data_IF_209674840399
#
_entry.id   IF_209674840399
#
_cell.length_a   1.000
_cell.length_b   1.000
_cell.length_c   1.000
_cell.angle_alpha   90.00
_cell.angle_beta   90.00
_cell.angle_gamma   90.00
#
_symmetry.space_group_name_H-M   'P 1'
#
loop_
_entity.id
_entity.type
_entity.pdbx_description
1 polymer ?
#
# COMPACT_ATOMS: atom_id res chain seq x y z
N UNK A 1 -10.50 36.17 18.80
CA UNK A 1 -10.04 36.65 17.78
C UNK A 1 -11.04 34.71 16.67
N UNK A 2 -11.44 34.90 15.71
CA UNK A 2 -12.35 34.11 15.17
C UNK A 2 -10.87 33.24 14.38
N UNK A 3 -11.48 31.67 14.15
CA UNK A 3 -10.02 31.24 13.68
C UNK A 3 -10.27 30.79 12.68
N UNK A 4 -8.71 30.57 11.71
CA UNK A 4 -8.80 30.29 10.58
C UNK A 4 -7.81 28.48 10.80
N UNK A 5 -8.72 27.93 10.07
CA UNK A 5 -8.73 26.68 10.09
C UNK A 5 -8.36 26.21 8.51
N UNK A 6 -7.12 25.18 8.31
CA UNK A 6 -6.49 25.04 6.50
C UNK A 6 -6.49 23.55 6.72
N UNK A 7 -7.14 23.82 4.98
CA UNK A 7 -7.29 22.07 4.41
C UNK A 7 -6.54 22.48 3.28
N UNK A 8 -5.55 20.93 3.41
CA UNK A 8 -4.73 21.03 2.30
C UNK A 8 -4.73 19.34 1.82
N UNK A 9 -4.80 19.49 0.30
CA UNK A 9 -4.93 17.94 -0.22
C UNK A 9 -3.87 18.30 -1.49
N UNK A 10 -3.47 16.90 -1.79
CA UNK A 10 -2.16 16.38 -2.81
C UNK A 10 -2.76 15.13 -3.05
N UNK A 11 -2.44 15.21 -4.69
CA UNK A 11 -3.33 14.13 -4.90
C UNK A 11 -2.07 12.23 -5.22
N UNK A 12 -0.76 13.01 -5.11
CA UNK A 12 0.57 12.01 -4.69
C UNK A 12 1.28 12.53 -3.43
N UNK A 13 2.14 11.38 -3.13
CA UNK A 13 2.69 11.86 -1.64
C UNK A 13 4.07 12.76 -2.07
N UNK A 14 4.52 12.66 -4.16
CA UNK A 14 5.34 13.51 -4.07
C UNK A 14 5.29 14.74 -4.20
N UNK A 15 3.89 15.23 -4.80
CA UNK A 15 3.27 16.32 -4.82
C UNK A 15 3.37 17.37 -3.60
N UNK A 16 3.20 16.55 -2.42
CA UNK A 16 3.50 16.62 -1.20
C UNK A 16 5.24 17.34 -0.47
N UNK A 17 6.13 16.82 -1.33
CA UNK A 17 7.58 16.76 -0.60
C UNK A 17 7.63 18.11 -1.36
N UNK A 18 7.05 19.04 -2.62
CA UNK A 18 7.70 20.03 -3.31
C UNK A 18 6.87 21.19 -3.65
N UNK A 19 7.19 21.95 -4.35
CA UNK A 19 6.66 23.47 -4.48
C UNK A 19 4.81 23.10 -4.27
N UNK A 20 4.30 22.64 -4.49
CA UNK A 20 2.87 22.67 -4.19
C UNK A 20 2.35 22.72 -2.62
N UNK A 21 3.09 22.14 -1.78
CA UNK A 21 3.13 22.73 0.36
C UNK A 21 3.55 23.95 0.14
N UNK A 22 4.57 24.21 -0.69
CA UNK A 22 4.82 25.63 -0.03
C UNK A 22 4.05 26.68 -0.76
N UNK A 23 3.59 26.38 -1.90
CA UNK A 23 2.62 27.52 -2.71
C UNK A 23 1.22 27.62 -1.83
N UNK A 24 0.77 26.84 -1.13
CA UNK A 24 -0.82 26.45 -0.60
C UNK A 24 -0.13 27.14 1.12
N UNK A 25 1.05 26.75 1.35
CA UNK A 25 1.20 27.66 2.59
C UNK A 25 1.54 28.96 2.39
N UNK A 26 2.18 29.57 1.13
CA UNK A 26 2.17 30.76 0.91
C UNK A 26 0.45 31.62 0.61
N UNK A 27 -0.43 31.36 -0.06
CA UNK A 27 -1.59 31.67 0.18
C UNK A 27 -2.31 31.65 1.25
N UNK A 28 -1.91 30.83 1.69
CA UNK A 28 -2.70 30.73 3.57
C UNK A 28 -2.07 31.81 4.34
N UNK A 29 -1.01 32.44 4.31
CA UNK A 29 -0.26 33.27 5.05
C UNK A 29 -0.62 34.66 4.22
N UNK A 30 -0.30 34.92 3.16
CA UNK A 30 -0.87 36.00 2.22
C UNK A 30 -1.95 36.24 2.62
N UNK A 31 -3.08 35.55 2.96
CA UNK A 31 -4.24 35.72 3.08
C UNK A 31 -4.40 36.34 4.68
N UNK A 32 -3.90 35.70 5.66
CA UNK A 32 -3.60 36.15 7.11
C UNK A 32 -2.99 37.70 7.43
N UNK A 33 -2.07 37.58 6.27
CA UNK A 33 -1.96 38.86 6.49
C UNK A 33 -2.39 40.21 5.96
N UNK A 34 -3.50 40.19 5.07
CA UNK A 34 -4.73 40.62 4.53
C UNK A 34 -5.74 40.51 5.06
N UNK A 35 -6.02 39.72 5.84
CA UNK A 35 -7.18 39.67 7.17
C UNK A 35 -6.70 39.72 8.57
N UNK A 36 -6.33 40.43 9.52
CA UNK A 36 -5.57 40.78 10.42
C UNK A 36 -6.36 39.85 11.82
N UNK A 37 -7.66 39.89 11.83
CA UNK A 37 -8.57 39.56 12.82
C UNK A 37 -8.61 38.30 12.67
N UNK A 38 -7.83 37.34 11.96
CA UNK A 38 -8.04 35.74 11.88
C UNK A 38 -6.89 35.33 12.13
N UNK A 39 -6.97 34.23 12.94
CA UNK A 39 -5.81 33.75 13.89
C UNK A 39 -5.47 32.06 13.40
N UNK A 40 -4.62 31.91 12.76
CA UNK A 40 -4.42 30.48 12.23
C UNK A 40 -4.41 29.58 13.20
N UNK A 41 -4.88 28.51 13.36
CA UNK A 41 -5.13 27.61 14.19
C UNK A 41 -4.44 26.14 14.07
N UNK A 42 -2.95 26.53 14.22
CA UNK A 42 -1.83 25.60 13.84
C UNK A 42 -2.76 23.83 14.48
N UNK A 43 -3.74 23.85 15.43
CA UNK A 43 -3.70 22.51 15.63
C UNK A 43 -4.71 21.97 15.35
N UNK A 44 -5.35 22.80 14.68
CA UNK A 44 -6.48 22.49 13.60
C UNK A 44 -5.80 21.97 12.17
N UNK A 45 -4.58 21.56 11.64
CA UNK A 45 -4.17 21.59 10.22
C UNK A 45 -5.01 20.05 9.76
N UNK A 46 -5.65 20.66 8.61
CA UNK A 46 -5.86 19.26 7.78
C UNK A 46 -5.37 18.88 6.77
N UNK A 47 -5.09 17.76 6.30
CA UNK A 47 -3.79 17.20 5.52
C UNK A 47 -4.12 16.14 5.18
N UNK A 48 -4.58 15.88 3.36
CA UNK A 48 -4.82 14.87 2.79
C UNK A 48 -3.76 14.58 2.06
N UNK A 49 -2.87 13.44 2.35
CA UNK A 49 -1.41 13.13 1.61
C UNK A 49 -1.56 11.80 0.48
N UNK A 50 -2.20 11.99 -0.60
CA UNK A 50 -2.02 10.73 -1.48
C UNK A 50 -3.67 10.19 -1.47
N UNK A 51 -4.19 10.95 -0.91
CA UNK A 51 -5.72 10.04 -1.19
C UNK A 51 -6.87 11.31 -2.47
N UNK A 52 -7.19 10.49 -3.16
CA UNK A 52 -8.03 10.79 -4.39
C UNK A 52 -9.54 10.99 -3.63
N UNK A 53 -9.63 12.78 -4.31
CA UNK A 53 -11.13 13.34 -4.11
C UNK A 53 -12.05 12.74 -4.81
N UNK A 54 -12.03 12.24 -6.11
CA UNK A 54 -12.89 11.48 -7.38
C UNK A 54 -13.43 10.10 -6.38
N UNK A 55 -12.93 9.63 -5.60
CA UNK A 55 -12.95 8.07 -4.93
C UNK A 55 -14.09 8.42 -3.72
N UNK A 56 -13.90 10.13 -3.17
CA UNK A 56 -14.79 10.33 -1.83
C UNK A 56 -13.65 9.64 -0.59
N UNK A 57 -12.77 8.76 -0.62
CA UNK A 57 -12.09 8.22 0.50
C UNK A 57 -11.55 9.45 1.27
N UNK A 58 -11.40 11.23 0.71
CA UNK A 58 -10.89 11.79 1.90
C UNK A 58 -11.91 12.27 2.64
N UNK A 59 -13.06 11.98 2.04
CA UNK A 59 -14.41 12.52 3.17
C UNK A 59 -15.13 11.47 4.69
N UNK A 60 -14.89 10.29 3.44
CA UNK A 60 -14.80 9.09 4.58
C UNK A 60 -14.16 8.71 5.54
N UNK A 61 -12.43 8.80 5.36
CA UNK A 61 -11.85 8.16 6.49
C UNK A 61 -10.62 8.91 5.82
N UNK A 62 -9.94 10.48 5.46
CA UNK A 62 -9.17 11.14 5.50
C UNK A 62 -9.64 12.62 6.52
N UNK A 63 -8.50 13.16 6.26
CA UNK A 63 -8.48 14.64 7.45
C UNK A 63 -9.89 15.47 7.15
N UNK A 64 -10.39 15.33 5.53
CA UNK A 64 -11.24 16.33 5.56
C UNK A 64 -12.58 15.76 6.36
N UNK A 65 -12.92 14.32 6.40
CA UNK A 65 -13.93 13.25 7.51
C UNK A 65 -13.72 14.24 9.00
N UNK A 66 -12.53 14.18 9.46
CA UNK A 66 -11.89 14.46 10.59
C UNK A 66 -12.47 15.94 10.74
N UNK A 67 -11.92 16.55 9.79
CA UNK A 67 -12.79 17.98 10.09
C UNK A 67 -14.49 18.39 10.16
N UNK A 68 -15.24 17.74 8.84
CA UNK A 68 -16.24 17.71 9.29
C UNK A 68 -17.08 17.36 10.71
N UNK A 69 -16.62 15.95 11.47
CA UNK A 69 -16.60 15.79 12.91
C UNK A 69 -16.65 16.56 13.50
N UNK A 70 -15.27 17.54 13.60
CA UNK A 70 -14.64 18.28 14.04
C UNK A 70 -15.99 19.86 14.48
N UNK A 71 -16.35 19.49 13.41
CA UNK A 71 -17.27 20.95 13.29
C UNK A 71 -18.84 20.52 13.59
N UNK A 72 -19.16 19.42 13.45
CA UNK A 72 -20.87 18.14 13.57
C UNK A 72 -20.45 18.04 15.20
N UNK A 73 -19.59 17.86 16.04
CA UNK A 73 -19.02 17.98 17.45
C UNK A 73 -18.72 19.58 18.03
N UNK A 74 -18.73 20.55 17.49
CA UNK A 74 -18.55 21.87 18.09
C UNK A 74 -17.40 22.15 18.23
N UNK A 75 -16.55 21.68 18.38
CA UNK A 75 -14.53 21.88 18.23
C UNK A 75 -14.25 22.72 17.22
N UNK A 76 -14.80 23.03 16.09
CA UNK A 76 -14.71 24.10 15.25
C UNK A 76 -15.87 25.35 15.70
N UNK A 77 -15.81 25.96 16.51
CA UNK A 77 -16.70 26.95 16.41
C UNK A 77 -17.54 28.00 15.64
N UNK A 78 -18.87 28.19 15.56
CA UNK A 78 -19.25 29.47 14.46
C UNK A 78 -18.62 30.73 14.86
N UNK A 79 -18.22 31.38 13.30
CA UNK A 79 -17.33 32.76 12.83
C UNK A 79 -16.27 31.96 12.37
N UNK A 80 -15.79 30.92 12.57
CA UNK A 80 -14.21 29.85 12.11
C UNK A 80 -14.71 30.26 10.58
N UNK A 81 -13.43 30.23 9.83
CA UNK A 81 -13.15 30.52 8.70
C UNK A 81 -11.96 28.92 8.46
N UNK A 82 -12.57 28.13 7.02
CA UNK A 82 -11.60 26.68 6.56
C UNK A 82 -11.50 27.77 5.22
N UNK A 83 -10.18 27.65 5.43
CA UNK A 83 -9.00 28.13 4.08
C UNK A 83 -8.82 26.57 3.13
N UNK A 84 -8.90 26.84 1.74
CA UNK A 84 -8.96 26.17 1.20
C UNK A 84 -8.09 26.47 -0.10
N UNK A 85 -7.37 25.82 -1.02
CA UNK A 85 -7.28 25.99 -2.41
C UNK A 85 -7.92 26.56 -3.33
N UNK A 86 -8.94 25.74 -3.47
CA UNK A 86 -10.39 25.79 -4.20
C UNK A 86 -11.45 24.71 -3.76
N UNK A 87 -12.55 25.28 -4.50
CA UNK A 87 -14.09 24.19 -3.69
C UNK A 87 -13.77 22.68 -4.13
N UNK A 88 -12.87 22.72 -5.11
CA UNK A 88 -12.90 21.29 -5.61
C UNK A 88 -11.79 20.16 -4.60
N UNK A 89 -11.13 21.15 -3.63
CA UNK A 89 -11.07 20.36 -2.43
C UNK A 89 -11.93 19.55 -1.29
N UNK A 90 -12.50 20.33 -1.27
CA UNK A 90 -13.83 20.00 -0.57
C UNK A 90 -14.46 18.53 -1.21
N UNK A 91 -15.00 18.83 -2.15
CA UNK A 91 -15.62 17.65 -2.62
C UNK A 91 -15.16 17.56 -4.68
N UNK A 92 -14.66 16.70 -5.23
CA UNK A 92 -14.81 15.82 -6.18
C UNK A 92 -15.64 14.93 -6.52
N UNK A 93 -16.51 14.60 -5.94
CA UNK A 93 -17.85 14.02 -6.54
C UNK A 93 -18.73 14.67 -6.92
N UNK A 94 -19.85 13.76 -6.94
CA UNK A 94 -21.04 14.47 -7.93
C UNK A 94 -21.73 15.73 -7.00
N UNK A 95 -22.10 16.72 -7.96
CA UNK A 95 -22.31 18.26 -7.58
C UNK A 95 -23.22 18.41 -6.21
N UNK A 96 -24.24 17.22 -6.59
CA UNK A 96 -25.19 16.98 -4.95
C UNK A 96 -24.87 17.09 -3.70
N UNK A 97 -23.43 15.69 -3.45
CA UNK A 97 -22.66 15.70 -2.64
C UNK A 97 -21.81 16.81 -2.40
N UNK A 98 -21.25 17.37 -3.19
CA UNK A 98 -20.47 18.66 -2.84
C UNK A 98 -21.18 19.80 -2.13
N UNK A 99 -22.14 19.95 -3.01
CA UNK A 99 -23.50 20.99 -2.31
C UNK A 99 -23.74 20.89 -1.12
N UNK A 100 -23.77 19.38 -0.78
CA UNK A 100 -24.62 19.08 0.59
C UNK A 100 -23.16 19.42 1.77
N UNK A 101 -22.27 18.99 1.25
CA UNK A 101 -21.04 19.19 2.39
C UNK A 101 -20.64 20.60 2.99
N UNK A 102 -20.70 21.84 1.43
CA UNK A 102 -20.48 23.06 1.42
C UNK A 102 -21.60 23.48 2.41
N UNK A 103 -22.94 22.97 2.35
CA UNK A 103 -24.16 23.26 2.87
C UNK A 103 -23.82 23.03 4.56
N UNK A 104 -23.46 22.42 5.00
CA UNK A 104 -23.35 21.79 5.99
C UNK A 104 -22.26 22.62 6.82
N UNK A 105 -21.51 23.13 6.22
CA UNK A 105 -20.28 23.56 6.78
C UNK A 105 -20.98 25.45 7.19
N UNK A 106 -21.31 25.91 6.03
CA UNK A 106 -22.13 27.05 6.10
C UNK A 106 -23.01 27.14 7.11
N UNK A 107 -23.96 26.17 7.32
CA UNK A 107 -24.95 26.01 8.30
C UNK A 107 -24.52 26.08 9.39
N UNK A 108 -23.37 25.44 9.81
CA UNK A 108 -22.57 25.39 10.83
C UNK A 108 -22.15 26.62 11.33
N UNK A 109 -22.11 27.74 10.66
CA UNK A 109 -21.53 29.53 10.89
C UNK A 109 -20.00 28.88 10.43
N UNK A 110 -19.65 28.29 9.59
CA UNK A 110 -18.08 28.46 9.08
C UNK A 110 -18.11 28.70 8.25
N UNK A 111 -17.58 29.72 7.76
CA UNK A 111 -16.95 30.40 6.16
C UNK A 111 -16.06 29.52 5.52
N UNK A 112 -16.17 29.49 4.27
CA UNK A 112 -15.28 28.82 3.27
C UNK A 112 -15.00 29.82 2.56
N UNK A 113 -12.83 29.91 2.61
CA UNK A 113 -12.75 30.73 1.66
C UNK A 113 -11.95 30.23 0.81
N UNK A 114 -11.89 30.24 -0.73
CA UNK A 114 -10.97 29.53 -1.79
C UNK A 114 -9.86 30.80 -2.33
N UNK A 115 -8.66 30.14 -1.75
CA UNK A 115 -7.52 31.12 -2.01
C UNK A 115 -7.15 31.49 -3.32
N UNK A 116 -7.31 30.72 -3.87
CA UNK A 116 -7.44 30.91 -5.97
C UNK A 116 -7.38 31.98 -5.91
N UNK A 117 -8.72 32.44 -5.88
CA UNK A 117 -9.70 33.88 -5.93
C UNK A 117 -10.26 34.25 -4.87
N UNK A 118 -9.67 33.96 -4.32
CA UNK A 118 -10.26 34.83 -2.90
C UNK A 118 -12.01 35.34 -2.50
N UNK A 119 -12.39 33.93 -2.94
CA UNK A 119 -13.74 33.93 -2.95
C UNK A 119 -14.79 33.57 -1.95
N UNK A 120 -15.49 34.19 -1.13
CA UNK A 120 -15.79 33.95 0.14
C UNK A 120 -17.48 33.26 -0.20
N UNK A 121 -17.67 31.91 1.09
CA UNK A 121 -18.78 31.78 1.29
C UNK A 121 -19.15 31.54 2.26
N UNK A 122 -20.54 32.60 2.66
CA UNK A 122 -20.86 32.54 4.10
C UNK A 122 -21.99 31.61 3.81
N UNK A 123 -22.74 31.90 5.40
CA UNK A 123 -24.44 31.16 5.29
C UNK A 123 -24.92 32.18 4.35
N UNK A 124 -25.13 33.41 4.01
CA UNK A 124 -25.87 34.28 3.31
C UNK A 124 -25.72 34.00 1.77
N UNK A 125 -24.52 33.15 1.63
CA UNK A 125 -24.48 33.05 0.14
C UNK A 125 -25.41 31.65 -0.62
N UNK A 126 -26.19 30.96 0.74
CA UNK A 126 -26.92 29.75 0.32
C UNK A 126 -28.17 30.36 -0.14
N UNK A 127 -28.27 31.77 0.38
CA UNK A 127 -29.75 32.35 -0.61
C UNK A 127 -29.59 32.96 -1.57
N UNK A 128 -28.40 33.24 -2.26
CA UNK A 128 -27.97 33.61 -3.33
C UNK A 128 -27.09 32.84 -4.61
N UNK A 129 -28.39 32.96 -5.71
CA UNK A 129 -28.25 31.77 -6.80
C UNK A 129 -27.02 31.55 -7.44
N UNK A 130 -26.60 33.27 -7.53
CA UNK A 130 -25.75 33.25 -8.19
C UNK A 130 -23.80 32.65 -7.67
N UNK A 131 -24.42 33.06 -6.23
CA UNK A 131 -22.79 31.99 -5.60
C UNK A 131 -23.06 31.21 -5.57
N UNK A 132 -24.19 30.03 -5.51
CA UNK A 132 -24.26 28.87 -5.75
C UNK A 132 -24.19 27.91 -6.84
N UNK A 133 -24.35 28.90 -7.96
CA UNK A 133 -24.05 28.29 -9.38
C UNK A 133 -22.55 28.68 -9.95
N UNK A 134 -22.46 29.48 -9.28
CA UNK A 134 -20.81 29.54 -9.42
C UNK A 134 -19.88 28.51 -8.85
N UNK A 135 -19.85 28.01 -7.46
CA UNK A 135 -20.00 27.05 -6.64
C UNK A 135 -19.82 25.91 -7.28
N UNK A 136 -21.09 25.31 -7.72
CA UNK A 136 -21.50 24.52 -8.69
C UNK A 136 -20.53 24.22 -9.95
N UNK A 137 -20.29 25.15 -10.89
CA UNK A 137 -19.79 25.22 -12.34
C UNK A 137 -17.95 24.82 -11.48
N UNK A 138 -17.77 25.54 -10.85
CA UNK A 138 -16.41 25.54 -10.28
C UNK A 138 -16.06 23.85 -9.75
N UNK A 139 -16.54 23.97 -8.94
CA UNK A 139 -16.77 21.74 -9.15
C UNK A 139 -16.99 20.73 -10.25
N UNK A 140 -17.92 21.16 -10.77
CA UNK A 140 -18.19 20.32 -12.15
C UNK A 140 -17.46 20.83 -12.98
N UNK A 141 -16.63 21.34 -13.46
CA UNK A 141 -15.49 21.46 -14.09
C UNK A 141 -13.75 20.89 -13.76
N UNK A 142 -14.17 20.85 -12.25
CA UNK A 142 -12.86 20.11 -11.52
C UNK A 142 -13.20 18.39 -11.80
N UNK A 143 -14.30 18.26 -11.71
CA UNK A 143 -14.68 16.64 -11.80
C UNK A 143 -14.72 16.54 -13.65
N UNK A 144 -15.30 17.27 -14.85
CA UNK A 144 -15.11 17.00 -15.89
C UNK A 144 -13.62 17.25 -16.15
N UNK A 145 -12.73 17.45 -15.66
CA UNK A 145 -11.02 17.36 -15.82
C UNK A 145 -10.51 16.26 -15.34
N UNK A 146 -10.71 15.73 -13.75
CA UNK A 146 -10.37 14.43 -13.95
C UNK A 146 -11.06 13.76 -14.48
N UNK A 147 -12.11 13.45 -14.85
CA UNK A 147 -12.28 12.45 -15.85
C UNK A 147 -11.92 12.25 -17.07
N UNK A 148 -12.14 13.43 -17.81
CA UNK A 148 -11.04 13.49 -19.31
C UNK A 148 -9.97 13.66 -19.03
N UNK A 149 -9.47 13.62 -17.90
CA UNK A 149 -7.79 13.14 -17.64
C UNK A 149 -7.65 11.49 -17.47
N UNK A 150 -8.83 10.93 -16.65
CA UNK A 150 -8.79 9.92 -16.70
C UNK A 150 -9.07 8.94 -18.69
N UNK A 151 -10.34 9.36 -18.36
CA UNK A 151 -10.27 8.73 -20.06
C UNK A 151 -9.21 8.80 -21.08
N UNK A 152 -8.58 9.85 -21.13
CA UNK A 152 -7.39 10.20 -22.26
C UNK A 152 -6.56 9.37 -21.61
N UNK A 153 -6.40 9.13 -20.49
CA UNK A 153 -5.36 8.22 -19.98
C UNK A 153 -5.42 6.50 -20.48
N UNK A 154 -6.86 6.17 -20.42
CA UNK A 154 -7.44 5.03 -20.55
C UNK A 154 -7.36 4.38 -22.29
N UNK A 155 -7.54 5.47 -22.60
CA UNK A 155 -7.23 5.54 -24.34
C UNK A 155 -6.08 5.42 -24.78
N UNK A 156 -4.74 5.94 -23.95
CA UNK A 156 -3.70 6.51 -24.46
C UNK A 156 -3.22 4.43 -24.50
N UNK A 157 -3.31 4.46 -22.93
CA UNK A 157 -3.06 2.75 -22.35
C UNK A 157 -3.63 1.53 -23.45
N UNK A 158 -5.10 1.91 -24.22
CA UNK A 158 -5.63 1.14 -25.11
C UNK A 158 -4.91 0.93 -26.18
N UNK A 159 -4.42 2.18 -26.88
CA UNK A 159 -3.63 2.37 -28.18
C UNK A 159 -2.21 2.15 -27.81
N UNK A 160 -2.09 1.41 -26.85
CA UNK A 160 -0.26 1.07 -26.47
C UNK A 160 -0.66 -0.44 -26.61
N UNK A 161 -2.01 -0.88 -26.35
CA UNK A 161 -2.13 -2.49 -25.72
C UNK A 161 -2.67 -3.06 -27.64
N UNK A 162 -2.91 -1.83 -28.22
CA UNK A 162 -3.01 -2.45 -29.83
C UNK A 162 -2.29 -2.80 -30.50
N UNK A 163 -0.98 -1.77 -30.08
CA UNK A 163 0.23 -1.67 -30.94
C UNK A 163 1.04 -2.79 -30.20
N UNK A 164 0.74 -2.83 -29.18
CA UNK A 164 1.94 -4.44 -28.28
C UNK A 164 1.24 -5.47 -28.81
N UNK A 165 -0.29 -5.37 -29.51
CA UNK A 165 -0.76 -6.90 -29.84
C UNK A 165 -0.08 -7.43 -31.49
N UNK A 166 0.34 -5.69 -32.28
CA UNK A 166 1.04 -5.68 -33.42
C UNK A 166 2.62 -6.23 -33.17
N UNK A 167 3.60 -6.16 -32.21
CA UNK A 167 4.52 -6.45 -31.75
C UNK A 167 5.57 -5.29 -31.27
N UNK A 168 4.55 -3.99 -30.93
CA UNK A 168 5.66 -2.78 -30.76
C UNK A 168 5.50 -3.22 -28.80
N UNK A 169 6.90 -2.70 -28.34
CA UNK A 169 7.34 -2.33 -26.71
C UNK A 169 6.37 -1.45 -25.97
N UNK A 170 5.65 -1.84 -25.57
CA UNK A 170 4.46 -0.86 -24.45
C UNK A 170 5.55 0.39 -23.48
N UNK A 171 6.45 -0.53 -22.89
CA UNK A 171 7.08 0.12 -21.99
C UNK A 171 8.87 -0.32 -22.04
N UNK A 172 9.26 0.72 -21.02
CA UNK A 172 11.52 -0.16 -20.65
C UNK A 172 10.82 -0.97 -19.31
N UNK A 173 9.14 -1.32 -18.55
CA UNK A 173 9.28 -1.91 -17.74
C UNK A 173 8.82 -3.16 -18.53
N UNK A 174 9.40 -4.47 -18.01
CA UNK A 174 9.02 -5.44 -18.97
C UNK A 174 9.90 -7.03 -17.26
N UNK A 175 9.65 -8.15 -17.85
CA UNK A 175 10.08 -9.32 -16.93
C UNK A 175 11.39 -9.37 -16.17
N UNK A 176 11.74 -9.56 -15.20
CA UNK A 176 13.00 -9.79 -14.52
C UNK A 176 14.14 -10.55 -15.51
N UNK A 177 13.58 -11.35 -16.11
CA UNK A 177 14.73 -12.34 -17.24
C UNK A 177 15.36 -11.78 -18.52
N UNK A 178 14.54 -10.37 -19.05
CA UNK A 178 14.20 -9.63 -20.25
C UNK A 178 14.43 -8.32 -19.72
N UNK A 179 15.36 -7.61 -20.76
CA UNK A 179 16.01 -5.83 -20.85
C UNK A 179 15.27 -5.85 -22.00
N UNK A 180 14.56 -4.17 -22.38
CA UNK A 180 14.39 -3.55 -23.15
C UNK A 180 15.80 -2.97 -24.04
N UNK A 181 15.99 -3.44 -25.09
CA UNK A 181 16.79 -2.50 -25.81
C UNK A 181 16.94 -0.66 -25.96
N UNK A 182 18.05 -0.31 -26.05
CA UNK A 182 18.12 1.09 -26.56
C UNK A 182 17.99 1.81 -26.54
N UNK A 183 16.69 1.12 -28.14
CA UNK A 183 15.78 1.85 -28.98
C UNK A 183 14.40 1.17 -28.82
N UNK A 184 13.79 0.55 -28.02
CA UNK A 184 12.66 -0.06 -27.16
C UNK A 184 12.30 -0.95 -28.73
N UNK A 185 13.21 -1.35 -29.62
CA UNK A 185 12.69 -2.61 -30.88
C UNK A 185 12.26 -4.14 -30.24
N UNK A 186 13.34 -4.46 -29.46
CA UNK A 186 13.09 -5.90 -28.86
C UNK A 186 13.43 -6.01 -27.34
N UNK A 187 13.00 -7.49 -27.03
CA UNK A 187 13.80 -7.62 -25.77
C UNK A 187 14.95 -8.17 -25.90
N UNK A 188 15.79 -8.55 -25.05
CA UNK A 188 16.95 -8.88 -24.98
C UNK A 188 17.31 -9.83 -23.51
N UNK A 189 17.25 -11.20 -23.98
CA UNK A 189 17.43 -12.25 -23.16
C UNK A 189 18.44 -11.70 -22.11
N UNK A 190 18.18 -11.81 -21.03
CA UNK A 190 19.16 -11.97 -19.79
C UNK A 190 19.72 -13.54 -19.30
N UNK A 191 21.31 -14.11 -19.47
CA UNK A 191 21.20 -15.20 -19.63
C UNK A 191 20.89 -15.80 -18.27
N UNK A 192 21.37 -15.11 -17.42
CA UNK A 192 21.31 -16.68 -15.93
C UNK A 192 20.34 -15.57 -15.10
N UNK A 193 19.38 -15.02 -15.64
CA UNK A 193 17.72 -14.74 -14.87
C UNK A 193 17.00 -15.96 -16.15
N UNK A 194 17.19 -16.45 -17.30
CA UNK A 194 16.84 -17.24 -18.13
C UNK A 194 17.19 -18.68 -17.47
N UNK A 195 18.41 -19.27 -17.28
CA UNK A 195 18.66 -20.47 -16.57
C UNK A 195 18.43 -20.40 -15.38
N UNK A 196 17.86 -19.54 -14.36
CA UNK A 196 16.97 -19.18 -13.08
C UNK A 196 15.79 -20.14 -13.19
N UNK A 197 15.20 -19.04 -14.24
CA UNK A 197 13.53 -19.89 -14.34
C UNK A 197 13.23 -20.62 -15.15
N UNK A 198 14.34 -21.60 -16.19
CA UNK A 198 14.24 -22.93 -16.69
C UNK A 198 14.71 -23.80 -15.50
N UNK A 199 15.42 -23.74 -14.40
CA UNK A 199 15.42 -24.58 -14.06
C UNK A 199 14.58 -24.82 -12.37
N UNK A 200 13.97 -23.66 -12.35
CA UNK A 200 13.03 -23.86 -11.42
C UNK A 200 11.46 -24.82 -11.91
N UNK A 201 11.73 -24.50 -13.28
CA UNK A 201 10.28 -25.24 -14.25
C UNK A 201 11.11 -26.87 -13.90
N UNK A 202 12.18 -27.08 -14.41
CA UNK A 202 12.74 -28.42 -14.61
C UNK A 202 12.57 -28.79 -13.17
N UNK A 203 13.23 -28.66 -11.66
CA UNK A 203 12.59 -28.46 -10.71
C UNK A 203 11.44 -29.45 -9.97
N UNK A 204 10.75 -28.63 -10.81
CA UNK A 204 9.36 -28.53 -10.13
C UNK A 204 8.44 -30.21 -11.13
N UNK A 205 9.17 -29.91 -12.56
CA UNK A 205 8.75 -31.55 -13.12
C UNK A 205 9.19 -32.54 -12.56
N UNK A 206 10.32 -32.70 -12.40
CA UNK A 206 10.97 -33.46 -11.38
C UNK A 206 10.35 -34.00 -10.25
N UNK A 207 9.20 -33.02 -9.53
CA UNK A 207 8.17 -33.52 -9.05
C UNK A 207 8.32 -32.73 -7.36
N UNK A 208 9.54 -31.78 -7.51
CA UNK A 208 9.99 -31.16 -6.08
C UNK A 208 9.05 -30.08 -5.55
N UNK A 209 8.57 -29.96 -4.26
CA UNK A 209 7.53 -28.95 -3.65
C UNK A 209 8.44 -27.74 -3.39
N UNK A 210 7.49 -26.75 -3.58
CA UNK A 210 8.08 -25.54 -3.59
C UNK A 210 8.83 -24.83 -2.70
N UNK A 211 8.95 -25.29 -1.99
CA UNK A 211 10.12 -24.78 -0.45
C UNK A 211 11.55 -25.73 -0.69
N UNK A 212 11.23 -27.51 -1.22
CA UNK A 212 12.44 -27.70 -1.79
C UNK A 212 13.24 -26.96 -2.74
N UNK A 213 12.44 -26.61 -3.64
CA UNK A 213 12.86 -25.98 -5.10
C UNK A 213 13.79 -24.64 -4.82
N UNK A 214 12.71 -23.88 -3.80
CA UNK A 214 13.30 -22.67 -2.87
C UNK A 214 15.07 -22.81 -2.22
N UNK A 215 14.99 -23.98 -1.50
CA UNK A 215 16.18 -24.16 -0.82
C UNK A 215 17.34 -25.03 -2.04
N UNK A 216 16.94 -25.37 -2.98
CA UNK A 216 17.45 -25.83 -3.83
C UNK A 216 18.43 -24.70 -4.74
N UNK A 217 17.42 -23.93 -5.49
CA UNK A 217 18.08 -22.86 -5.94
C UNK A 217 18.73 -21.53 -5.00
N UNK A 218 18.80 -21.38 -3.89
CA UNK A 218 19.20 -20.91 -2.89
C UNK A 218 20.99 -22.15 -2.98
N UNK A 219 21.10 -22.94 -2.73
CA UNK A 219 22.08 -23.90 -2.60
C UNK A 219 22.62 -24.03 -3.75
N UNK A 220 22.10 -24.15 -5.37
CA UNK A 220 22.59 -23.71 -6.45
C UNK A 220 23.70 -22.15 -6.51
N UNK A 221 23.30 -21.72 -5.57
CA UNK A 221 23.57 -20.30 -5.73
C UNK A 221 22.83 -19.20 -6.77
N UNK A 222 21.69 -19.29 -7.31
CA UNK A 222 20.76 -18.50 -7.65
C UNK A 222 20.49 -17.47 -7.01
N UNK A 223 20.50 -16.19 -7.50
CA UNK A 223 19.94 -15.06 -6.80
C UNK A 223 18.98 -15.09 -7.53
N UNK A 224 17.38 -14.29 -6.73
CA UNK A 224 15.83 -14.30 -7.26
C UNK A 224 16.47 -13.01 -8.01
N UNK A 225 15.23 -13.08 -9.22
CA UNK A 225 15.15 -12.29 -10.66
C UNK A 225 14.76 -10.87 -10.38
N UNK A 226 14.63 -10.54 -8.80
CA UNK A 226 13.87 -8.93 -8.43
C UNK A 226 15.37 -8.27 -8.17
N UNK A 227 16.02 -7.69 -8.50
CA UNK A 227 17.00 -6.60 -9.13
C UNK A 227 17.27 -5.71 -8.14
N UNK A 228 15.79 -5.70 -7.91
CA UNK A 228 15.68 -4.03 -6.71
C UNK A 228 16.25 -4.04 -5.39
N UNK A 229 16.74 -5.10 -5.07
CA UNK A 229 17.34 -5.82 -3.58
C UNK A 229 18.05 -6.68 -3.56
N UNK A 230 19.12 -6.46 -3.95
CA UNK A 230 20.40 -7.71 -3.72
C UNK A 230 20.58 -8.23 -2.32
N UNK A 231 20.76 -7.31 -1.58
CA UNK A 231 20.38 -7.97 0.28
C UNK A 231 19.56 -8.82 0.12
N UNK A 232 18.28 -9.23 -0.31
CA UNK A 232 17.22 -9.97 -0.24
C UNK A 232 17.04 -11.07 -1.22
N UNK A 233 17.81 -11.55 -2.05
CA UNK A 233 18.43 -11.69 -3.24
C UNK A 233 17.78 -13.88 -3.13
N UNK A 234 17.46 -14.20 -2.15
CA UNK A 234 17.57 -15.78 -1.80
C UNK A 234 16.12 -15.56 -2.18
N UNK A 235 15.68 -17.01 -2.84
CA UNK A 235 14.21 -17.85 -3.15
C UNK A 235 13.76 -18.20 -2.07
N UNK A 236 12.15 -18.05 -2.23
CA UNK A 236 11.14 -18.41 -0.99
C UNK A 236 10.04 -19.20 -2.00
N UNK A 237 9.68 -20.32 -1.03
CA UNK A 237 8.12 -20.88 -1.81
C UNK A 237 7.91 -20.08 -2.23
N UNK A 238 7.06 -18.73 -1.93
CA UNK A 238 6.23 -18.11 -2.49
C UNK A 238 6.92 -17.31 -4.18
N UNK A 239 7.95 -16.78 -4.17
CA UNK A 239 8.94 -16.66 -5.18
C UNK A 239 8.58 -17.49 -6.44
N UNK A 240 9.11 -19.04 -6.07
CA UNK A 240 8.93 -20.05 -6.65
C UNK A 240 7.52 -20.05 -7.78
N UNK A 241 6.50 -20.64 -6.34
CA UNK A 241 5.21 -20.19 -6.74
C UNK A 241 4.73 -19.19 -7.89
N UNK A 242 4.70 -18.13 -7.54
CA UNK A 242 4.43 -16.76 -8.16
C UNK A 242 4.94 -16.65 -9.69
N UNK A 243 6.00 -16.91 -10.06
CA UNK A 243 6.99 -17.90 -10.91
C UNK A 243 6.52 -18.58 -11.69
N UNK A 244 6.17 -19.98 -11.02
CA UNK A 244 5.23 -21.37 -11.66
C UNK A 244 4.33 -20.80 -12.48
N UNK A 245 3.47 -19.67 -11.71
CA UNK A 245 1.95 -19.40 -12.22
C UNK A 245 2.02 -18.02 -13.03
N UNK A 246 3.34 -17.85 -13.72
CA UNK A 246 3.37 -16.46 -14.05
C UNK A 246 3.48 -16.94 -16.15
N UNK A 247 2.50 -16.60 -16.46
CA UNK A 247 2.17 -16.94 -18.23
C UNK A 247 3.30 -16.11 -19.23
N UNK A 248 3.79 -14.91 -18.54
CA UNK A 248 5.12 -14.26 -19.22
C UNK A 248 6.02 -14.91 -19.73
N UNK A 249 6.27 -16.02 -19.11
CA UNK A 249 7.56 -17.40 -18.99
C UNK A 249 7.24 -17.86 -20.53
N UNK A 250 5.97 -17.88 -20.96
CA UNK A 250 5.28 -18.56 -22.14
C UNK A 250 5.05 -17.42 -23.65
N UNK A 251 5.29 -16.13 -23.18
CA UNK A 251 5.33 -15.07 -23.47
C UNK A 251 3.80 -13.97 -24.23
N UNK A 252 3.37 -14.61 -22.66
CA UNK A 252 2.43 -13.55 -22.53
C UNK A 252 2.48 -12.20 -21.58
N UNK A 253 1.83 -11.13 -21.92
CA UNK A 253 1.77 -10.16 -21.47
C UNK A 253 0.70 -9.62 -21.09
N UNK A 254 0.72 -10.56 -19.12
CA UNK A 254 -0.65 -10.37 -17.95
C UNK A 254 -0.65 -8.72 -17.47
N UNK A 255 -1.81 -8.73 -17.61
CA UNK A 255 -2.04 -7.19 -16.73
C UNK A 255 -1.49 -7.13 -15.92
N UNK A 256 -1.81 -6.45 -15.30
CA UNK A 256 -1.73 -6.44 -13.40
C UNK A 256 -2.98 -6.25 -12.85
N UNK A 257 -3.08 -7.20 -11.79
CA UNK A 257 -4.17 -6.57 -11.20
C UNK A 257 -4.66 -5.57 -10.00
N UNK A 258 -4.96 -4.51 -11.00
CA UNK A 258 -5.44 -2.90 -10.60
C UNK A 258 -6.73 -3.20 -10.79
N UNK A 259 -7.58 -2.01 -10.71
CA UNK A 259 -8.43 -1.01 -11.18
C UNK A 259 -8.80 -0.63 -12.35
N UNK A 260 -7.99 -0.02 -12.79
CA UNK A 260 -7.16 0.50 -14.26
C UNK A 260 -7.39 -1.14 -15.19
N UNK A 261 -7.03 -1.96 -14.85
CA UNK A 261 -6.93 -2.80 -15.62
C UNK A 261 -7.75 -4.61 -15.40
N UNK A 262 -8.39 -4.01 -15.18
CA UNK A 262 -9.50 -5.02 -15.15
C UNK A 262 -11.03 -4.95 -16.25
N UNK A 263 -10.86 -6.71 -16.64
CA UNK A 263 -11.15 -6.64 -18.16
C UNK A 263 -10.07 -6.66 -18.96
N UNK A 264 -9.05 -6.27 -18.73
CA UNK A 264 -7.90 -6.28 -19.88
C UNK A 264 -7.48 -7.87 -20.17
N UNK A 265 -7.70 -8.03 -21.46
CA UNK A 265 -7.04 -9.28 -21.78
C UNK A 265 -5.36 -8.98 -21.95
N UNK A 266 -5.36 -10.51 -21.55
CA UNK A 266 -3.67 -11.01 -22.04
C UNK A 266 -3.69 -10.56 -23.45
N UNK A 267 -2.16 -10.20 -23.79
CA UNK A 267 -1.27 -10.22 -25.29
C UNK A 267 -0.37 -11.24 -25.40
N UNK A 268 -0.40 -12.09 -26.09
CA UNK A 268 -0.11 -13.61 -26.67
C UNK A 268 1.39 -13.14 -27.39
N UNK A 269 2.69 -13.73 -27.55
CA UNK A 269 3.31 -13.63 -28.01
C UNK A 269 4.11 -12.07 -28.02
N UNK A 270 3.64 -11.83 -26.65
CA UNK A 270 4.38 -10.23 -26.78
C UNK A 270 5.96 -10.29 -26.35
N UNK A 271 6.27 -11.21 -25.14
CA UNK A 271 7.79 -11.63 -24.50
C UNK A 271 8.16 -12.41 -25.45
N UNK A 272 9.66 -12.67 -25.59
CA UNK A 272 10.31 -13.97 -25.56
C UNK A 272 9.80 -15.09 -24.93
N UNK A 273 9.24 -16.41 -25.13
CA UNK A 273 8.85 -17.20 -24.73
C UNK A 273 10.20 -18.09 -24.17
N UNK A 274 10.37 -18.64 -22.88
CA UNK A 274 11.76 -19.01 -22.45
C UNK A 274 11.52 -20.53 -21.72
N UNK A 275 10.48 -20.57 -21.61
CA UNK A 275 10.04 -22.17 -21.34
C UNK A 275 8.73 -22.28 -21.92
N UNK A 276 8.79 -23.87 -22.95
CA UNK A 276 7.41 -24.20 -23.99
C UNK A 276 6.22 -24.48 -23.15
N UNK A 277 5.18 -24.22 -24.08
CA UNK A 277 3.90 -24.35 -23.53
C UNK A 277 3.89 -25.57 -22.86
N UNK A 278 4.28 -26.52 -23.41
CA UNK A 278 3.91 -27.73 -23.19
C UNK A 278 4.74 -28.13 -21.57
N UNK A 279 5.47 -28.20 -21.18
CA UNK A 279 6.49 -27.81 -19.93
C UNK A 279 5.39 -26.63 -18.63
N UNK A 280 5.06 -25.70 -19.42
CA UNK A 280 4.38 -24.77 -18.45
C UNK A 280 2.95 -25.49 -18.01
N UNK A 281 2.10 -26.52 -18.80
CA UNK A 281 0.83 -26.84 -18.72
C UNK A 281 0.96 -28.07 -17.82
N UNK A 282 2.03 -28.97 -18.08
CA UNK A 282 2.63 -29.44 -17.33
C UNK A 282 3.06 -29.60 -15.99
N UNK A 283 3.74 -28.70 -15.62
CA UNK A 283 3.66 -27.95 -14.19
C UNK A 283 2.16 -27.55 -13.31
N UNK A 284 1.43 -27.09 -14.42
CA UNK A 284 0.23 -26.54 -13.97
C UNK A 284 -0.70 -27.98 -13.38
N UNK A 285 -0.84 -28.79 -14.14
CA UNK A 285 -1.31 -30.10 -13.79
C UNK A 285 -0.81 -31.14 -12.36
N UNK A 286 0.47 -30.43 -12.45
CA UNK A 286 0.83 -31.00 -10.84
C UNK A 286 0.41 -30.43 -9.78
N UNK A 287 -0.23 -29.17 -9.69
CA UNK A 287 -0.66 -28.78 -9.20
C UNK A 287 -2.32 -29.10 -8.70
N UNK A 288 -2.99 -29.34 -9.78
CA UNK A 288 -4.49 -29.77 -9.28
C UNK A 288 -4.28 -30.95 -8.50
N UNK A 289 -3.06 -32.13 -8.71
CA UNK A 289 -3.23 -33.32 -8.07
C UNK A 289 -2.43 -32.78 -6.30
N UNK A 290 -2.08 -31.98 -6.11
CA UNK A 290 -2.14 -31.94 -4.58
C UNK A 290 -2.94 -31.47 -3.93
N UNK A 291 -4.02 -32.10 -3.90
CA UNK A 291 -5.48 -31.80 -2.87
C UNK A 291 -4.93 -31.56 -1.31
N UNK A 292 -5.19 -29.97 -1.25
CA UNK A 292 -5.94 -29.90 0.44
C UNK A 292 -6.16 -31.32 1.27
N UNK A 293 -5.09 -31.90 2.11
CA UNK A 293 -5.77 -32.35 2.79
C UNK A 293 -6.75 -31.61 3.74
N UNK A 294 -8.03 -32.09 3.85
CA UNK A 294 -8.55 -31.69 4.89
C UNK A 294 -8.16 -31.29 6.14
N UNK A 295 -7.72 -30.09 6.61
CA UNK A 295 -7.49 -30.41 8.15
C UNK A 295 -8.99 -30.22 8.64
N UNK A 296 -9.04 -31.85 9.49
CA UNK A 296 -10.04 -32.18 10.08
C UNK A 296 -9.81 -31.89 11.49
N UNK A 297 -9.61 -30.94 12.08
CA UNK A 297 -9.79 -30.21 13.66
C UNK A 297 -9.35 -29.25 13.97
N UNK A 298 -9.99 -28.18 14.08
CA UNK A 298 -9.45 -27.07 15.03
C UNK A 298 -8.04 -27.33 15.26
N UNK A 299 -7.28 -26.55 14.88
CA UNK A 299 -5.90 -26.76 16.01
C UNK A 299 -6.15 -26.25 17.73
N UNK A 300 -6.11 -26.57 18.61
CA UNK A 300 -5.50 -26.47 19.79
C UNK A 300 -4.99 -25.00 19.51
N UNK A 301 -4.78 -24.22 20.22
CA UNK A 301 -3.86 -23.18 20.63
C UNK A 301 -2.43 -23.36 20.54
N UNK A 302 -1.60 -23.92 18.75
CA UNK A 302 -0.32 -24.35 19.47
C UNK A 302 0.99 -23.50 19.15
N UNK A 303 0.75 -22.11 18.87
CA UNK A 303 1.42 -20.95 18.69
C UNK A 303 1.08 -20.24 19.73
N UNK A 304 1.58 -19.41 21.12
CA UNK A 304 0.85 -18.38 21.72
C UNK A 304 1.56 -17.12 21.42
N UNK A 305 3.03 -16.95 20.89
CA UNK A 305 3.51 -16.16 20.37
C UNK A 305 3.46 -16.01 18.94
N UNK A 306 2.23 -16.49 18.41
CA UNK A 306 2.01 -16.07 17.03
C UNK A 306 2.44 -14.80 15.98
N UNK A 307 3.45 -14.65 15.49
CA UNK A 307 3.65 -13.02 14.69
C UNK A 307 4.64 -11.93 15.61
N UNK A 308 4.64 -12.59 16.78
CA UNK A 308 5.60 -11.64 17.74
C UNK A 308 7.04 -12.19 17.73
N UNK A 309 7.24 -13.74 18.51
CA UNK A 309 7.84 -14.34 18.20
C UNK A 309 9.12 -14.01 17.03
N UNK A 310 10.34 -13.51 16.95
CA UNK A 310 11.34 -13.19 16.11
C UNK A 310 12.57 -14.50 15.99
N UNK A 311 13.10 -14.65 15.05
CA UNK A 311 14.52 -15.32 15.10
C UNK A 311 15.44 -14.20 15.32
N UNK A 312 16.37 -14.59 15.97
CA UNK A 312 17.67 -13.83 16.72
C UNK A 312 18.80 -13.98 15.95
N UNK A 313 18.95 -14.85 14.54
CA UNK A 313 19.73 -14.53 13.70
C UNK A 313 19.49 -13.70 12.58
N UNK A 314 17.95 -14.03 12.24
CA UNK A 314 17.59 -13.54 10.94
C UNK A 314 16.59 -12.43 11.10
N UNK A 315 15.77 -12.33 12.42
CA UNK A 315 14.82 -10.83 12.33
C UNK A 315 13.70 -11.78 11.87
N UNK A 316 13.30 -12.82 11.14
CA UNK A 316 12.17 -13.14 10.86
C UNK A 316 11.38 -14.02 11.29
N UNK A 317 9.76 -13.94 11.09
CA UNK A 317 8.84 -15.00 11.76
C UNK A 317 9.26 -16.43 12.32
N UNK A 318 9.20 -16.88 13.84
CA UNK A 318 9.55 -18.16 14.17
C UNK A 318 7.96 -18.79 13.85
N UNK A 319 8.06 -20.57 13.79
CA UNK A 319 6.58 -20.52 13.53
C UNK A 319 6.66 -22.37 14.20
N UNK A 320 5.48 -22.57 14.59
CA UNK A 320 6.17 -23.97 15.55
C UNK A 320 5.72 -24.76 14.03
N UNK A 321 6.94 -26.02 14.43
CA UNK A 321 6.99 -27.26 13.90
C UNK A 321 6.26 -28.79 14.68
N UNK A 322 5.53 -29.11 14.35
CA UNK A 322 5.43 -30.83 14.72
C UNK A 322 4.39 -30.34 15.92
N UNK A 323 3.91 -30.06 16.54
CA UNK A 323 2.74 -30.03 18.13
C UNK A 323 2.32 -31.52 17.74
N UNK A 324 2.56 -32.44 18.36
CA UNK A 324 1.42 -33.89 18.74
C UNK A 324 0.65 -33.68 20.24
N UNK A 325 -0.28 -34.76 19.86
CA UNK A 325 -0.53 -34.81 21.81
C UNK A 325 0.68 -35.13 22.77
N UNK A 326 1.64 -35.95 22.25
CA UNK A 326 2.47 -36.51 22.70
C UNK A 326 3.61 -35.64 22.79
N UNK A 327 3.71 -34.53 21.59
CA UNK A 327 5.15 -33.73 21.32
C UNK A 327 4.68 -32.83 20.93
N UNK A 328 5.09 -31.96 22.36
CA UNK A 328 4.81 -30.37 22.44
C UNK A 328 5.43 -29.61 20.91
N UNK A 329 5.95 -29.86 20.42
CA UNK A 329 7.07 -29.25 19.18
C UNK A 329 7.81 -28.36 19.61
N UNK A 330 8.62 -27.78 18.21
CA UNK A 330 9.64 -26.56 18.73
C UNK A 330 9.36 -25.30 17.75
N UNK A 331 9.77 -24.01 17.98
CA UNK A 331 10.03 -22.69 17.56
C UNK A 331 11.17 -23.15 16.41
N UNK A 332 10.73 -22.75 15.81
CA UNK A 332 11.46 -22.79 14.76
C UNK A 332 11.29 -21.47 12.81
N UNK A 333 12.78 -20.84 13.13
CA UNK A 333 12.89 -19.92 12.01
C UNK A 333 12.28 -20.33 10.77
N UNK A 334 10.85 -19.61 10.48
CA UNK A 334 10.12 -19.94 9.09
C UNK A 334 11.37 -20.08 7.70
N UNK A 335 12.68 -19.37 7.90
CA UNK A 335 13.22 -19.12 6.80
C UNK A 335 14.44 -20.36 6.84
N UNK A 336 14.64 -20.99 7.76
CA UNK A 336 15.29 -21.90 8.22
C UNK A 336 14.61 -23.18 6.77
N UNK A 337 13.76 -23.53 6.98
CA UNK A 337 12.59 -24.65 5.34
C UNK A 337 13.36 -24.38 4.36
N UNK A 338 13.64 -22.94 3.62
CA UNK A 338 14.20 -22.65 2.74
C UNK A 338 15.99 -22.36 2.78
N UNK A 339 16.85 -22.96 3.44
CA UNK A 339 17.87 -22.83 3.82
C UNK A 339 18.38 -21.16 3.53
N UNK A 340 17.63 -20.48 4.64
CA UNK A 340 18.25 -18.94 4.71
C UNK A 340 18.38 -18.36 6.04
N UNK A 341 18.69 -19.45 7.15
CA UNK A 341 18.94 -19.13 8.21
C UNK A 341 19.42 -20.34 9.06
N UNK A 342 19.95 -20.46 9.77
CA UNK A 342 20.71 -21.94 9.67
C UNK A 342 20.09 -21.82 12.00
N UNK A 343 19.52 -20.79 12.24
CA UNK A 343 19.29 -20.91 13.74
C UNK A 343 18.47 -22.31 14.24
N UNK A 344 18.60 -22.39 15.32
CA UNK A 344 18.78 -23.88 15.97
C UNK A 344 17.12 -23.86 16.61
N UNK A 345 16.78 -24.79 16.81
CA UNK A 345 15.02 -24.83 16.73
C UNK A 345 15.23 -25.03 18.52
N UNK A 346 14.13 -23.89 19.19
CA UNK A 346 13.80 -23.75 20.51
C UNK A 346 12.69 -24.70 21.06
N UNK A 347 12.89 -25.77 22.36
CA UNK A 347 11.29 -26.57 22.31
C UNK A 347 10.57 -25.82 23.30
N UNK A 348 9.22 -25.82 22.24
CA UNK A 348 8.35 -24.78 22.62
C UNK A 348 8.10 -24.66 23.83
N UNK A 349 7.68 -25.98 24.40
CA UNK A 349 7.15 -25.80 26.01
C UNK A 349 8.24 -24.84 27.13
N UNK A 350 9.63 -24.84 26.84
CA UNK A 350 10.55 -24.33 27.41
C UNK A 350 10.08 -22.80 26.97
N UNK A 351 10.62 -22.49 25.90
CA UNK A 351 10.16 -20.96 25.28
C UNK A 351 8.79 -20.29 25.91
N UNK A 352 8.12 -21.00 26.08
CA UNK A 352 6.49 -20.24 26.55
C UNK A 352 6.32 -20.48 27.73
N UNK A 353 7.04 -21.13 28.50
CA UNK A 353 7.76 -21.23 29.89
C UNK A 353 8.02 -19.37 30.18
N UNK A 354 9.53 -19.33 29.57
CA UNK A 354 10.53 -18.43 30.08
C UNK A 354 9.38 -17.33 29.07
N UNK A 355 8.82 -16.99 28.42
CA UNK A 355 8.56 -16.27 28.03
C UNK A 355 7.00 -15.44 28.73
N UNK A 356 6.51 -16.37 28.87
CA UNK A 356 5.18 -15.89 30.11
C UNK A 356 5.63 -15.91 32.04
N UNK A 357 6.84 -16.05 32.22
CA UNK A 357 7.07 -16.02 33.44
C UNK A 357 8.21 -14.65 33.19
N UNK A 358 8.51 -14.14 31.93
CA UNK A 358 9.42 -12.75 31.77
C UNK A 358 8.40 -11.75 31.25
N UNK A 359 6.94 -12.12 30.99
CA UNK A 359 5.97 -10.92 30.70
C UNK A 359 5.36 -10.68 32.06
N UNK A 360 5.53 -12.20 32.84
CA UNK A 360 4.44 -11.81 34.27
C UNK A 360 5.92 -10.99 35.17
N UNK A 361 6.88 -11.34 35.22
CA UNK A 361 7.93 -10.13 36.02
C UNK A 361 7.82 -9.04 35.49
N UNK A 362 7.45 -8.82 33.93
CA UNK A 362 7.82 -7.15 33.64
C UNK A 362 6.29 -6.29 34.09
N UNK A 363 4.96 -7.12 33.90
CA UNK A 363 4.04 -6.54 34.23
C UNK A 363 3.65 -6.26 35.82
N UNK A 364 4.69 -7.01 37.08
CA UNK A 364 4.71 -6.67 37.99
C UNK A 364 5.23 -5.69 38.56
N UNK A 365 6.60 -5.26 37.82
CA UNK A 365 7.64 -4.55 37.62
C UNK A 365 6.84 -2.87 37.32
N UNK A 366 6.22 -3.34 36.61
CA UNK A 366 5.11 -1.63 35.82
C UNK A 366 4.55 -1.56 36.67
N UNK A 367 3.21 -2.87 37.60
CA UNK A 367 2.07 -2.33 38.20
C UNK A 367 2.99 -1.16 39.71
N UNK A 368 3.93 -2.25 39.77
CA UNK A 368 4.87 -1.24 41.48
C UNK A 368 5.51 -0.04 40.81
N UNK A 369 5.84 0.44 40.14
CA UNK A 369 6.31 1.66 39.46
C UNK A 369 5.15 2.77 39.34
N UNK A 370 3.92 2.31 39.29
CA UNK A 370 2.63 2.72 38.90
C UNK A 370 1.95 3.30 40.19
N UNK A 371 2.91 2.83 41.26
CA UNK A 371 2.22 3.13 42.83
C UNK A 371 3.14 4.47 43.41
N UNK A 372 4.35 4.75 42.76
CA UNK A 372 5.84 5.66 42.98
C UNK A 372 5.70 6.52 41.74
N UNK A 373 5.07 7.54 42.21
CA UNK A 373 5.23 8.39 40.87
C UNK A 373 6.53 9.21 40.20
N UNK A 374 7.39 8.32 39.51
CA UNK A 374 8.69 8.66 39.27
C UNK A 374 8.43 8.35 38.04
N UNK A 375 9.55 9.15 37.06
CA UNK A 375 9.54 8.84 35.74
C UNK A 375 10.18 7.66 35.08
N UNK A 376 9.63 7.16 33.96
CA UNK A 376 10.71 5.76 33.80
C UNK A 376 11.73 6.48 32.70
N UNK A 377 13.08 6.55 33.53
CA UNK A 377 13.96 6.19 32.72
C UNK A 377 14.60 5.55 31.58
N UNK A 378 15.19 5.68 30.79
CA UNK A 378 15.35 4.80 29.64
C UNK A 378 17.12 3.72 29.98
N UNK A 379 16.63 2.72 30.95
CA UNK A 379 17.09 1.75 30.85
C UNK A 379 16.64 0.39 30.11
N UNK A 380 17.13 0.18 28.84
CA UNK A 380 16.86 -1.38 28.39
C UNK A 380 18.05 -1.42 28.77
N UNK A 381 17.91 -3.18 29.47
CA UNK A 381 19.20 -4.29 30.02
C UNK A 381 19.97 -4.03 28.74
N UNK A 382 21.40 -4.60 29.42
CA UNK A 382 22.39 -4.87 28.60
C UNK A 382 22.30 -6.34 28.28
N UNK A 383 22.22 -6.80 26.57
CA UNK A 383 22.13 -8.62 26.57
C UNK A 383 23.45 -8.80 26.47
N UNK A 384 23.74 -9.72 27.35
CA UNK A 384 25.30 -10.74 27.89
C UNK A 384 24.52 -11.53 26.89
#
# INVERSE_FOLDING_TARGET
MPKAISYIRFSSKIQASGDSTKRQNKYIYEWLKNNPDYQLDESLRFQDLGISGYSGANAKSGAFGEFLAAVESGVIQAGSVLLVESLDRVSRQDIDTARERLRKILLAGVDVVTLADNSWYKKESLNDPLSLIKAVLIMQRANEESATKSKRLRSAWDAKREDAAKGKIMTRRCVAWLRVSGDMSHFELIPDNVKAVQRVFQLRLEGLPFVRIARQMNEEGFYTLNQRNPVKGAWSHTTVKALLDNRSVIGFKVPSNCTVTQGVKEIPNYYPAVISEEQFYAVQQLKQGAGRRPSSEKPLLTNLFKGVMRCGECGFVTVVNCATEKWHGVYRCSMRYEGRCDAKSINRRLADKALVQGLLYNTNRLSLNRGNGSAIGSDLLPVD
#
